data_IF_243904255862
#
_entry.id   IF_243904255862
#
_cell.length_a   1.000
_cell.length_b   1.000
_cell.length_c   1.000
_cell.angle_alpha   90.00
_cell.angle_beta   90.00
_cell.angle_gamma   90.00
#
_symmetry.space_group_name_H-M   'P 1'
#
loop_
_entity.id
_entity.type
_entity.pdbx_description
1 polymer ?
#
# COMPACT_ATOMS: atom_id res chain seq x y z
N UNK A 1 -46.94 -58.89 -10.26
CA UNK A 1 -46.14 -59.02 -8.68
C UNK A 1 -45.00 -57.51 -9.19
N UNK A 2 -45.47 -56.59 -8.88
CA UNK A 2 -44.34 -55.16 -8.59
C UNK A 2 -44.26 -54.70 -7.69
N UNK A 3 -43.36 -54.55 -6.59
CA UNK A 3 -42.91 -54.18 -5.40
C UNK A 3 -41.88 -53.45 -5.63
N UNK A 4 -42.24 -52.21 -5.57
CA UNK A 4 -40.87 -50.92 -5.55
C UNK A 4 -40.36 -50.61 -4.51
N UNK A 5 -39.49 -50.31 -3.90
CA UNK A 5 -38.42 -50.39 -2.58
C UNK A 5 -38.67 -48.93 -2.24
N UNK A 6 -39.38 -48.59 -1.09
CA UNK A 6 -39.53 -46.96 -0.38
C UNK A 6 -37.76 -47.37 -0.21
N UNK A 7 -37.35 -45.98 -0.74
CA UNK A 7 -35.78 -45.40 0.47
C UNK A 7 -36.47 -44.00 1.01
N UNK A 8 -36.07 -44.22 2.52
CA UNK A 8 -36.86 -43.13 3.34
C UNK A 8 -35.99 -41.61 3.33
N UNK A 9 -36.20 -40.73 2.44
CA UNK A 9 -35.66 -39.39 2.79
C UNK A 9 -35.53 -38.70 3.70
N UNK A 10 -34.27 -38.77 4.66
CA UNK A 10 -33.98 -38.40 5.94
C UNK A 10 -34.26 -36.58 6.10
N UNK A 11 -34.94 -36.10 6.72
CA UNK A 11 -35.25 -34.61 6.80
C UNK A 11 -33.68 -34.74 7.79
N UNK A 12 -33.26 -33.60 8.04
CA UNK A 12 -32.17 -33.10 8.61
C UNK A 12 -32.63 -32.59 9.92
N UNK A 13 -31.85 -33.11 11.25
CA UNK A 13 -32.37 -32.61 12.51
C UNK A 13 -32.57 -30.99 12.96
N UNK A 14 -33.69 -30.49 12.74
CA UNK A 14 -33.67 -29.03 12.59
C UNK A 14 -33.05 -28.45 14.20
N UNK A 15 -33.48 -29.49 15.18
CA UNK A 15 -32.87 -28.96 16.41
C UNK A 15 -31.27 -28.45 16.82
N UNK A 16 -30.85 -30.11 16.30
CA UNK A 16 -29.37 -30.21 16.51
C UNK A 16 -28.70 -28.86 15.68
N UNK A 17 -29.21 -28.56 14.41
CA UNK A 17 -28.65 -27.56 13.63
C UNK A 17 -28.99 -25.44 14.57
N UNK A 18 -30.28 -25.79 15.01
CA UNK A 18 -30.54 -24.98 16.10
C UNK A 18 -29.68 -24.31 17.21
N UNK A 19 -29.79 -25.67 17.90
CA UNK A 19 -29.10 -25.52 19.52
C UNK A 19 -27.46 -25.01 19.04
N UNK A 20 -26.75 -25.66 17.95
CA UNK A 20 -25.40 -24.95 17.22
C UNK A 20 -25.45 -23.89 16.82
N UNK A 21 -26.90 -23.15 16.44
CA UNK A 21 -26.40 -21.40 16.28
C UNK A 21 -26.97 -20.73 17.41
N UNK A 22 -27.76 -20.98 18.27
CA UNK A 22 -27.55 -20.67 19.70
C UNK A 22 -26.29 -20.23 20.30
N UNK A 23 -25.65 -21.46 20.29
CA UNK A 23 -24.28 -21.51 20.53
C UNK A 23 -23.01 -20.51 20.41
N UNK A 24 -23.21 -20.43 18.72
CA UNK A 24 -22.48 -19.73 18.08
C UNK A 24 -22.92 -18.32 18.54
N UNK A 25 -24.41 -18.15 18.55
CA UNK A 25 -24.82 -16.54 18.97
C UNK A 25 -24.35 -16.29 20.31
N UNK A 26 -24.03 -17.29 21.07
CA UNK A 26 -23.86 -16.72 22.64
C UNK A 26 -22.24 -16.48 22.43
N UNK A 27 -21.36 -17.22 22.07
CA UNK A 27 -19.95 -17.22 21.61
C UNK A 27 -19.47 -15.62 20.68
N UNK A 28 -20.43 -15.28 19.55
CA UNK A 28 -20.41 -14.23 18.92
C UNK A 28 -20.37 -12.67 20.04
N UNK A 29 -21.49 -13.29 20.65
CA UNK A 29 -21.99 -12.13 21.85
C UNK A 29 -20.60 -12.00 23.00
N UNK A 30 -20.06 -12.95 24.00
CA UNK A 30 -19.07 -13.04 24.37
C UNK A 30 -17.66 -12.33 24.17
N UNK A 31 -17.31 -12.92 22.68
CA UNK A 31 -16.56 -12.61 22.12
C UNK A 31 -16.45 -10.59 21.34
N UNK A 32 -17.29 -10.57 21.19
CA UNK A 32 -17.92 -9.12 20.87
C UNK A 32 -17.83 -8.00 22.15
N UNK A 33 -18.04 -8.88 23.73
CA UNK A 33 -17.59 -8.01 24.48
C UNK A 33 -16.01 -7.47 24.98
N UNK A 34 -15.56 -9.12 24.59
CA UNK A 34 -14.02 -8.65 24.57
C UNK A 34 -13.46 -7.68 23.68
N UNK A 35 -13.90 -7.94 22.46
CA UNK A 35 -13.46 -7.23 21.01
C UNK A 35 -13.47 -5.50 21.76
N UNK A 36 -14.35 -5.05 22.66
CA UNK A 36 -14.61 -3.96 22.85
C UNK A 36 -14.06 -3.72 24.10
N UNK A 37 -13.27 -4.30 25.02
CA UNK A 37 -12.66 -4.35 26.27
C UNK A 37 -11.27 -4.31 26.60
N UNK A 38 -10.95 -5.53 25.12
CA UNK A 38 -9.28 -5.33 24.79
C UNK A 38 -8.98 -4.66 24.09
N UNK A 39 -7.36 -3.83 24.31
CA UNK A 39 -6.46 -3.21 23.60
C UNK A 39 -6.58 -3.59 22.09
N UNK A 40 -5.94 -2.81 21.74
CA UNK A 40 -5.79 -2.97 19.68
C UNK A 40 -4.26 -3.43 19.92
N UNK A 41 -4.49 -4.74 18.85
CA UNK A 41 -3.17 -5.25 18.33
C UNK A 41 -2.10 -4.25 18.37
N UNK A 42 -1.10 -5.21 19.07
CA UNK A 42 0.39 -4.49 18.77
C UNK A 42 1.22 -4.57 17.27
N UNK A 43 1.21 -3.57 16.60
CA UNK A 43 1.86 -3.68 14.98
C UNK A 43 3.18 -3.19 14.64
N UNK A 44 3.52 -3.36 13.45
CA UNK A 44 5.22 -2.60 13.98
C UNK A 44 6.43 -3.28 14.42
N UNK A 45 6.03 -4.28 14.58
CA UNK A 45 6.58 -4.76 15.78
C UNK A 45 8.15 -5.43 15.27
N UNK A 46 8.65 -5.69 14.09
CA UNK A 46 9.96 -6.37 13.76
C UNK A 46 10.89 -5.41 13.86
N UNK A 47 12.07 -5.90 14.42
CA UNK A 47 12.86 -5.38 15.08
C UNK A 47 13.58 -3.96 13.55
N UNK A 48 13.67 -2.60 13.96
CA UNK A 48 14.11 -1.40 13.43
C UNK A 48 14.42 -0.43 14.32
N UNK A 49 15.44 0.10 13.37
CA UNK A 49 16.35 1.64 14.14
C UNK A 49 15.87 2.41 13.35
N UNK A 50 15.23 4.03 13.67
CA UNK A 50 15.37 4.92 12.72
C UNK A 50 16.30 5.57 12.90
N UNK A 51 17.10 5.11 11.61
CA UNK A 51 18.06 5.67 11.11
C UNK A 51 18.13 6.95 10.77
N UNK A 52 16.95 7.81 9.82
CA UNK A 52 17.34 9.29 9.69
C UNK A 52 15.63 9.85 9.82
N UNK A 53 15.95 11.11 10.20
CA UNK A 53 14.34 11.81 10.51
C UNK A 53 14.38 12.86 9.99
N UNK A 54 13.75 13.81 9.49
CA UNK A 54 13.72 15.21 8.35
C UNK A 54 12.31 15.30 7.98
N UNK A 55 11.87 16.20 9.12
CA UNK A 55 10.39 17.16 8.82
C UNK A 55 9.36 15.76 8.82
N UNK A 56 8.79 15.88 7.55
CA UNK A 56 7.84 14.36 7.64
C UNK A 56 8.41 13.39 7.12
N UNK A 57 9.43 12.81 6.48
CA UNK A 57 10.15 11.79 6.32
C UNK A 57 11.39 10.95 7.65
N UNK A 58 10.54 9.96 7.55
CA UNK A 58 11.31 8.52 8.60
C UNK A 58 12.07 7.74 7.73
N UNK A 59 13.27 7.26 7.92
CA UNK A 59 13.75 6.09 7.51
C UNK A 59 14.22 5.07 8.65
N UNK A 60 13.86 3.59 8.16
CA UNK A 60 13.93 2.80 9.35
C UNK A 60 14.76 2.08 8.56
N UNK A 61 15.93 1.25 9.13
CA UNK A 61 16.33 -0.21 9.08
C UNK A 61 16.11 -1.23 10.18
N UNK A 62 15.58 -2.29 9.13
CA UNK A 62 15.15 -3.23 9.95
C UNK A 62 16.63 -4.03 10.32
N UNK A 63 16.51 -4.95 11.72
CA UNK A 63 17.68 -5.51 11.73
C UNK A 63 17.49 -7.00 11.23
N UNK A 64 18.29 -7.73 10.01
CA UNK A 64 18.58 -8.71 9.32
C UNK A 64 18.06 -9.59 10.82
N UNK A 65 17.43 -10.81 10.02
CA UNK A 65 16.84 -12.12 10.71
C UNK A 65 16.85 -13.17 9.73
N UNK A 66 18.52 -13.16 9.31
CA UNK A 66 19.11 -14.30 8.24
C UNK A 66 20.53 -14.09 8.83
N UNK A 67 21.40 -15.19 8.44
CA UNK A 67 22.72 -15.15 8.38
C UNK A 67 23.63 -14.66 7.57
N UNK A 68 22.79 -15.05 6.29
CA UNK A 68 23.46 -14.48 5.10
C UNK A 68 22.43 -13.24 4.40
N UNK A 69 23.40 -12.66 4.00
CA UNK A 69 21.88 -11.14 3.28
C UNK A 69 22.31 -11.23 1.73
N UNK A 70 21.10 -10.59 1.07
CA UNK A 70 21.56 -10.20 -0.44
C UNK A 70 22.28 -9.26 -0.41
N UNK A 71 22.96 -8.92 -1.33
CA UNK A 71 23.77 -7.77 -1.26
C UNK A 71 23.78 -6.18 -1.76
N UNK A 72 22.23 -6.58 -2.68
CA UNK A 72 21.33 -4.95 -2.99
C UNK A 72 20.38 -5.06 -2.36
N UNK A 73 20.58 -3.75 -1.01
CA UNK A 73 19.53 -3.43 -0.14
C UNK A 73 17.87 -2.96 -0.85
N UNK A 74 16.82 -3.21 0.23
CA UNK A 74 15.59 -3.14 -0.57
C UNK A 74 15.17 -1.59 0.11
N UNK A 75 14.63 -0.60 -0.74
CA UNK A 75 14.37 0.28 0.15
C UNK A 75 12.58 0.42 -0.77
N UNK A 76 11.99 0.42 0.80
CA UNK A 76 10.45 0.09 0.62
C UNK A 76 10.39 1.90 0.44
N UNK A 77 9.30 2.26 -0.43
CA UNK A 77 8.31 3.55 -0.19
C UNK A 77 6.82 3.86 0.16
N UNK A 78 6.84 4.09 1.14
CA UNK A 78 5.26 4.33 1.50
C UNK A 78 4.39 4.83 0.55
N UNK A 79 3.30 4.96 0.67
CA UNK A 79 2.34 5.87 0.37
C UNK A 79 2.67 7.13 1.55
N UNK A 80 2.01 8.52 0.77
CA UNK A 80 2.54 9.67 2.14
C UNK A 80 0.75 10.08 2.65
N UNK A 81 0.33 9.07 2.46
CA UNK A 81 -1.40 9.14 3.06
C UNK A 81 -1.43 8.53 4.74
N UNK A 82 -0.48 7.52 4.67
CA UNK A 82 -0.85 5.91 5.72
C UNK A 82 0.87 6.05 6.26
N UNK A 83 0.21 5.48 7.40
CA UNK A 83 1.69 5.00 8.22
C UNK A 83 2.10 3.38 7.42
N UNK A 84 3.43 3.48 7.65
CA UNK A 84 4.16 2.04 6.52
C UNK A 84 4.04 0.90 7.42
N UNK A 85 3.03 0.94 8.80
CA UNK A 85 3.09 -0.37 9.33
C UNK A 85 2.15 -1.26 8.73
N UNK A 86 0.73 -1.09 7.45
CA UNK A 86 0.58 -1.98 6.74
C UNK A 86 1.38 -3.18 5.97
N UNK A 87 2.58 -2.54 5.81
CA UNK A 87 3.56 -3.61 5.22
C UNK A 87 3.96 -4.58 6.58
N UNK A 88 4.14 -4.07 7.61
CA UNK A 88 4.55 -4.53 8.77
C UNK A 88 3.42 -5.15 10.02
N UNK A 89 2.66 -5.67 10.04
CA UNK A 89 1.44 -5.84 10.91
C UNK A 89 1.97 -6.33 12.28
N UNK A 90 1.43 -7.75 12.32
CA UNK A 90 2.28 -8.64 13.07
C UNK A 90 2.70 -9.68 12.61
N UNK A 91 3.78 -10.32 13.58
CA UNK A 91 4.73 -11.33 13.29
C UNK A 91 3.46 -12.75 12.11
N UNK A 92 3.92 -13.28 11.24
CA UNK A 92 3.53 -13.90 9.61
C UNK A 92 2.62 -13.21 9.65
N UNK A 93 2.56 -11.98 9.92
CA UNK A 93 1.97 -10.84 8.66
C UNK A 93 2.50 -9.31 8.75
N UNK A 94 3.49 -9.60 8.58
CA UNK A 94 4.52 -8.23 7.61
C UNK A 94 5.27 -9.00 6.57
N UNK A 95 5.18 -8.18 5.83
CA UNK A 95 6.03 -8.23 4.78
C UNK A 95 7.61 -8.08 4.82
N UNK A 96 7.92 -6.77 5.42
CA UNK A 96 9.15 -6.97 6.19
C UNK A 96 10.04 -7.74 6.45
N UNK A 97 9.02 -8.71 7.61
CA UNK A 97 9.58 -9.95 7.93
C UNK A 97 10.07 -10.94 7.58
N UNK A 98 8.99 -11.11 6.48
CA UNK A 98 8.92 -12.26 5.57
C UNK A 98 10.54 -11.84 4.45
N UNK A 99 10.50 -10.51 4.20
CA UNK A 99 11.80 -10.26 3.36
C UNK A 99 12.90 -10.31 4.09
N UNK A 100 13.36 -10.00 5.14
CA UNK A 100 14.49 -10.21 6.24
C UNK A 100 14.76 -11.54 6.27
N UNK A 101 13.63 -12.53 6.70
CA UNK A 101 13.47 -13.90 6.86
C UNK A 101 13.96 -14.92 5.53
N UNK A 102 13.92 -14.16 4.49
CA UNK A 102 14.58 -14.51 2.94
C UNK A 102 15.79 -13.88 2.96
N UNK A 103 16.57 -13.31 3.95
CA UNK A 103 18.01 -12.77 3.76
C UNK A 103 17.74 -11.16 3.06
N UNK A 104 16.91 -10.92 2.62
CA UNK A 104 16.90 -9.35 2.31
C UNK A 104 17.00 -7.77 3.24
N UNK A 105 18.45 -7.12 2.99
CA UNK A 105 18.41 -5.91 3.71
C UNK A 105 17.37 -4.78 3.57
N UNK A 106 16.65 -4.70 4.66
CA UNK A 106 15.32 -4.01 4.26
C UNK A 106 15.13 -2.79 4.65
N UNK A 107 15.02 -1.32 4.51
CA UNK A 107 15.18 0.11 4.69
C UNK A 107 13.36 0.41 4.69
N UNK A 108 12.51 1.60 5.62
CA UNK A 108 11.75 1.79 4.92
C UNK A 108 11.14 3.21 5.06
N UNK A 109 11.53 4.09 3.43
CA UNK A 109 11.03 5.53 3.72
C UNK A 109 9.33 5.63 4.13
N UNK A 110 9.08 6.06 5.34
CA UNK A 110 7.31 6.57 6.01
C UNK A 110 7.31 7.90 6.29
N UNK A 111 6.36 8.32 6.43
CA UNK A 111 5.71 9.55 7.08
C UNK A 111 5.43 10.14 8.01
N UNK A 112 5.43 11.19 8.60
CA UNK A 112 4.95 12.07 9.46
C UNK A 112 3.96 13.05 9.10
N UNK A 113 3.12 13.59 10.15
CA UNK A 113 2.13 14.44 10.33
C UNK A 113 3.34 15.56 9.49
N UNK A 114 3.16 16.47 8.20
CA UNK A 114 4.02 17.50 7.72
C UNK A 114 4.04 18.62 9.14
N UNK A 115 4.86 19.40 9.32
CA UNK A 115 4.45 20.40 9.98
C UNK A 115 3.75 21.78 9.66
N UNK A 116 3.13 22.95 9.97
CA UNK A 116 2.91 23.59 9.67
C UNK A 116 3.57 24.46 8.47
N UNK A 117 4.81 24.48 8.59
CA UNK A 117 5.76 25.31 7.47
C UNK A 117 6.00 24.05 6.40
N UNK A 118 5.87 23.24 6.30
CA UNK A 118 6.21 21.88 5.60
C UNK A 118 4.83 21.81 4.09
N UNK A 119 4.23 22.57 4.65
CA UNK A 119 2.83 22.87 3.56
C UNK A 119 2.83 23.59 2.02
N UNK A 120 4.40 23.70 1.97
CA UNK A 120 5.05 24.02 0.69
C UNK A 120 5.77 23.05 0.19
N UNK A 121 5.74 21.74 1.00
CA UNK A 121 6.26 20.30 0.46
C UNK A 121 5.11 20.32 -1.08
N UNK A 122 6.32 20.15 -2.28
CA UNK A 122 5.79 19.62 -3.23
C UNK A 122 6.31 17.88 -3.82
N UNK A 123 6.02 17.59 -5.27
CA UNK A 123 6.28 16.19 -5.40
C UNK A 123 7.86 16.25 -5.90
N UNK A 124 8.41 17.35 -6.26
CA UNK A 124 9.76 17.44 -5.78
C UNK A 124 10.95 17.68 -5.24
N UNK A 125 10.02 17.43 -4.11
CA UNK A 125 11.00 17.58 -2.47
C UNK A 125 11.14 15.99 -2.36
N UNK A 126 9.70 15.27 -2.14
CA UNK A 126 9.86 14.23 -2.70
C UNK A 126 10.87 13.48 -3.51
N UNK A 127 10.85 13.60 -4.97
CA UNK A 127 11.24 13.10 -5.41
C UNK A 127 12.78 13.53 -5.72
N UNK A 128 13.30 14.44 -5.52
CA UNK A 128 14.32 15.27 -5.75
C UNK A 128 15.22 15.42 -4.66
N UNK A 129 14.82 15.45 -3.54
CA UNK A 129 15.35 15.71 -2.48
C UNK A 129 15.15 14.00 -0.99
N UNK A 130 14.02 13.84 -0.60
CA UNK A 130 14.08 12.88 0.45
C UNK A 130 14.30 11.43 -0.60
N UNK A 131 13.78 11.13 -1.47
CA UNK A 131 14.15 9.69 -2.15
C UNK A 131 16.00 9.25 -2.18
N UNK A 132 16.58 10.54 -2.70
CA UNK A 132 18.19 10.91 -3.34
C UNK A 132 19.01 10.29 -2.06
N UNK A 133 18.03 11.80 -1.10
CA UNK A 133 18.45 11.55 0.40
C UNK A 133 18.57 10.18 1.23
N UNK A 134 17.40 9.54 1.32
CA UNK A 134 16.97 8.23 1.59
C UNK A 134 18.35 7.13 1.28
N UNK A 135 18.30 7.21 -0.47
CA UNK A 135 19.39 6.24 -0.72
C UNK A 135 20.97 6.51 -0.59
N UNK A 136 21.56 7.62 -0.40
CA UNK A 136 22.42 8.12 0.37
C UNK A 136 22.92 7.80 1.92
N UNK A 137 22.07 7.64 2.44
CA UNK A 137 22.06 6.98 3.94
C UNK A 137 22.00 5.20 3.88
N UNK A 138 21.02 4.53 3.00
CA UNK A 138 21.47 3.17 2.50
C UNK A 138 22.91 2.54 2.19
N UNK A 139 23.42 3.33 1.32
CA UNK A 139 24.28 3.09 0.32
C UNK A 139 25.90 3.17 1.75
N UNK A 140 25.47 4.32 2.27
CA UNK A 140 26.79 4.85 3.21
C UNK A 140 26.37 3.63 4.36
N UNK A 141 25.79 3.10 4.64
CA UNK A 141 25.38 1.66 6.04
C UNK A 141 25.38 0.36 5.39
N UNK A 142 24.94 0.20 3.71
CA UNK A 142 25.03 -1.01 3.47
C UNK A 142 26.66 -1.00 3.04
N UNK A 143 27.13 -0.33 2.55
CA UNK A 143 28.50 0.04 1.82
C UNK A 143 28.01 -0.12 -0.33
N UNK A 144 26.82 -0.72 -0.10
CA UNK A 144 26.12 -0.56 -1.79
C UNK A 144 25.98 0.44 -2.65
N UNK A 145 26.80 0.59 -3.54
CA UNK A 145 26.31 1.19 -4.57
C UNK A 145 25.00 1.58 -5.38
N UNK A 146 23.66 0.63 -5.35
CA UNK A 146 23.01 0.74 -5.91
C UNK A 146 21.31 -0.02 -4.99
N UNK A 147 20.70 0.37 -4.69
CA UNK A 147 19.14 0.01 -3.83
C UNK A 147 18.24 -0.43 -4.82
N UNK A 148 17.54 -1.69 -4.67
CA UNK A 148 16.24 -1.86 -5.03
C UNK A 148 15.29 -0.72 -4.77
N UNK A 149 14.39 -0.05 -5.63
CA UNK A 149 13.22 0.73 -4.93
C UNK A 149 11.75 -0.26 -4.96
N UNK A 150 11.44 -0.14 -3.83
CA UNK A 150 10.21 -1.15 -3.66
C UNK A 150 8.88 -0.16 -3.21
N UNK A 151 7.64 0.21 -4.39
CA UNK A 151 7.25 1.66 -4.42
C UNK A 151 5.11 0.92 -3.93
N UNK A 152 4.94 1.91 -2.96
CA UNK A 152 3.66 1.32 -2.88
C UNK A 152 2.63 2.66 -2.83
N UNK A 153 1.44 2.16 -3.55
CA UNK A 153 0.65 3.66 -4.18
C UNK A 153 1.38 4.35 -4.38
N UNK A 154 1.51 5.52 -3.75
CA UNK A 154 1.24 7.06 -3.93
C UNK A 154 3.30 6.73 -4.05
N UNK A 155 3.51 6.23 -3.19
CA UNK A 155 4.74 5.65 -3.21
C UNK A 155 5.44 5.25 -4.32
N UNK A 156 5.03 4.39 -4.53
CA UNK A 156 4.92 4.17 -6.35
C UNK A 156 5.32 5.08 -7.24
N UNK A 157 4.09 5.96 -7.05
CA UNK A 157 4.55 6.81 -8.43
C UNK A 157 5.68 7.67 -7.61
N UNK A 158 6.24 7.66 -7.07
CA UNK A 158 7.27 8.97 -6.40
C UNK A 158 8.21 7.71 -6.49
N UNK A 159 8.62 6.77 -6.65
CA UNK A 159 9.78 5.46 -7.44
C UNK A 159 9.76 5.89 -8.90
N UNK A 160 8.71 5.96 -9.12
CA UNK A 160 8.58 5.72 -10.79
C UNK A 160 9.02 7.13 -11.25
N UNK A 161 8.81 8.32 -10.30
CA UNK A 161 9.43 9.34 -11.03
C UNK A 161 10.81 9.71 -11.17
N UNK A 162 10.93 9.05 -9.51
CA UNK A 162 12.53 9.29 -9.46
C UNK A 162 13.30 8.24 -10.45
N UNK A 163 12.85 7.31 -10.86
CA UNK A 163 13.10 6.49 -11.91
C UNK A 163 13.44 7.09 -13.39
N UNK A 164 12.23 7.64 -13.80
CA UNK A 164 12.51 8.34 -14.59
C UNK A 164 13.28 9.69 -14.49
N UNK A 165 13.82 10.02 -13.69
CA UNK A 165 14.61 11.16 -13.46
C UNK A 165 15.91 11.00 -13.78
N UNK A 166 16.42 9.49 -12.74
CA UNK A 166 17.91 9.33 -12.55
C UNK A 166 18.53 8.04 -13.41
N UNK A 167 17.93 7.86 -14.40
CA UNK A 167 18.21 6.57 -15.90
C UNK A 167 19.43 6.09 -14.86
N UNK A 168 20.35 6.60 -14.70
CA UNK A 168 22.03 6.40 -14.37
C UNK A 168 21.99 5.43 -12.55
N UNK A 169 20.65 5.69 -12.63
CA UNK A 169 20.88 5.32 -10.80
C UNK A 169 21.29 6.11 -9.97
N UNK A 170 21.43 5.64 -8.52
CA UNK A 170 21.92 4.00 -8.04
C UNK A 170 20.70 4.13 -7.66
N UNK A 171 20.13 2.87 -8.94
CA UNK A 171 18.99 2.07 -8.76
C UNK A 171 18.84 0.95 -9.46
N UNK A 172 19.24 -0.66 -9.38
CA UNK A 172 19.26 -1.77 -9.87
C UNK A 172 18.03 -2.02 -10.26
N UNK A 173 16.91 -2.20 -9.21
CA UNK A 173 15.10 -2.76 -9.74
C UNK A 173 14.06 -1.82 -9.39
N UNK A 174 13.15 -1.87 -9.59
CA UNK A 174 11.63 -1.45 -9.58
C UNK A 174 10.74 -2.21 -9.30
N UNK A 175 10.76 -2.64 -8.09
CA UNK A 175 9.14 -3.26 -7.67
C UNK A 175 7.73 -1.85 -7.27
N UNK A 176 6.83 -2.73 -8.09
CA UNK A 176 5.60 -1.11 -8.27
C UNK A 176 4.49 -2.17 -7.77
N UNK A 177 3.92 -1.64 -6.41
CA UNK A 177 2.81 -2.11 -6.32
C UNK A 177 1.22 -1.45 -5.99
N UNK A 178 0.35 -1.22 -6.57
CA UNK A 178 -0.77 -0.82 -6.89
C UNK A 178 -0.52 0.49 -7.35
N UNK A 179 0.33 0.81 -7.92
CA UNK A 179 0.96 2.18 -8.90
C UNK A 179 -0.49 2.95 -9.75
N UNK A 180 -0.76 4.18 -9.35
CA UNK A 180 -1.88 4.80 -10.92
C UNK A 180 -0.49 5.47 -11.82
N UNK A 181 -0.80 5.51 -13.00
CA UNK A 181 0.05 5.91 -13.95
C UNK A 181 -1.19 6.75 -14.79
N UNK A 182 -2.43 6.14 -15.15
CA UNK A 182 -2.97 6.93 -15.68
C UNK A 182 -4.27 7.18 -15.14
N UNK A 183 -4.15 8.40 -14.44
CA UNK A 183 -4.89 8.84 -13.31
C UNK A 183 -6.55 9.00 -13.62
N UNK A 184 -6.84 9.50 -15.18
CA UNK A 184 -8.01 9.55 -15.41
C UNK A 184 -8.78 8.29 -15.14
N UNK A 185 -8.47 7.04 -15.09
CA UNK A 185 -9.58 5.87 -15.18
C UNK A 185 -9.79 6.23 -13.38
N UNK A 186 -9.27 6.66 -12.48
CA UNK A 186 -9.40 6.86 -11.07
C UNK A 186 -10.87 7.49 -11.16
N UNK A 187 -11.95 7.10 -11.90
CA UNK A 187 -13.34 7.70 -12.22
C UNK A 187 -13.76 8.20 -10.59
N UNK A 188 -13.93 7.80 -9.92
CA UNK A 188 -14.49 8.09 -8.50
C UNK A 188 -13.50 8.91 -7.75
N UNK A 189 -12.37 9.21 -7.51
CA UNK A 189 -11.52 9.92 -7.68
C UNK A 189 -11.84 11.86 -8.16
N UNK A 190 -11.95 11.36 -9.33
CA UNK A 190 -12.45 12.14 -10.28
C UNK A 190 -13.42 12.85 -10.06
N UNK A 191 -14.53 12.25 -9.44
CA UNK A 191 -15.68 12.89 -9.16
C UNK A 191 -16.01 13.45 -8.15
N UNK A 192 -15.26 12.68 -6.94
CA UNK A 192 -14.94 13.94 -5.97
C UNK A 192 -14.10 14.94 -5.91
N UNK A 193 -12.94 15.25 -6.53
CA UNK A 193 -12.11 16.29 -7.02
C UNK A 193 -12.95 16.91 -8.09
N UNK A 194 -14.35 17.02 -8.29
CA UNK A 194 -14.96 17.71 -10.13
C UNK A 194 -14.43 18.93 -9.63
N UNK A 195 -13.65 19.72 -10.73
CA UNK A 195 -13.10 21.20 -10.67
C UNK A 195 -14.45 21.85 -10.45
N UNK A 196 -15.62 21.49 -11.04
CA UNK A 196 -16.95 22.37 -10.84
C UNK A 196 -17.21 22.86 -9.39
N UNK A 197 -17.19 22.15 -8.58
CA UNK A 197 -17.09 21.81 -7.21
C UNK A 197 -15.95 22.45 -5.93
N UNK A 198 -15.13 21.20 -7.01
CA UNK A 198 -13.74 21.50 -5.94
C UNK A 198 -12.63 22.39 -6.26
N UNK A 199 -12.13 23.15 -5.59
CA UNK A 199 -11.13 24.73 -5.39
C UNK A 199 -10.20 24.15 -4.62
N UNK A 200 -9.24 23.55 -5.29
CA UNK A 200 -8.46 22.86 -4.51
C UNK A 200 -7.33 23.68 -4.15
N UNK A 201 -6.99 25.58 -4.81
CA UNK A 201 -6.16 26.36 -4.66
C UNK A 201 -6.80 26.73 -3.10
N UNK A 202 -7.92 26.98 -3.59
CA UNK A 202 -8.79 27.97 -1.78
C UNK A 202 -8.98 26.98 -0.47
N UNK A 203 -9.08 25.96 -0.86
CA UNK A 203 -8.54 24.68 -0.16
C UNK A 203 -7.05 25.05 1.01
N UNK A 204 -6.39 24.81 -0.20
CA UNK A 204 -4.63 25.00 0.59
C UNK A 204 -4.57 26.22 0.80
N UNK A 205 -4.80 27.41 0.40
CA UNK A 205 -4.72 28.60 0.81
C UNK A 205 -5.77 29.03 2.26
N UNK A 206 -6.36 27.76 2.30
CA UNK A 206 -7.19 28.52 3.42
C UNK A 206 -6.64 27.23 5.00
N UNK A 207 -5.99 26.09 4.45
CA UNK A 207 -5.87 24.79 5.43
C UNK A 207 -4.37 25.09 5.51
N UNK A 208 -3.64 25.11 4.79
CA UNK A 208 -2.21 25.01 4.52
C UNK A 208 -1.78 23.55 4.14
N UNK A 209 -2.15 22.07 5.53
CA UNK A 209 -1.83 21.22 5.00
C UNK A 209 -3.34 20.97 5.11
N UNK A 210 -3.23 19.43 4.08
CA UNK A 210 -4.89 18.86 3.90
C UNK A 210 -5.28 17.83 5.53
N UNK A 211 -6.15 18.08 6.09
CA UNK A 211 -6.70 17.22 7.13
C UNK A 211 -6.63 15.93 6.49
N UNK A 212 -6.78 15.08 7.51
CA UNK A 212 -6.63 13.57 7.45
C UNK A 212 -7.83 13.36 7.29
N UNK A 213 -9.12 14.01 7.86
CA UNK A 213 -10.39 13.84 8.00
C UNK A 213 -10.65 13.99 6.66
N UNK A 214 -10.63 15.12 5.74
CA UNK A 214 -10.85 15.29 4.16
C UNK A 214 -10.61 14.11 3.25
N UNK A 215 -9.15 13.34 4.13
CA UNK A 215 -8.80 12.62 2.93
C UNK A 215 -9.63 11.36 3.14
N UNK A 216 -9.42 11.02 4.20
CA UNK A 216 -10.43 9.77 4.87
C UNK A 216 -11.90 9.90 4.63
N UNK A 217 -12.59 10.86 3.92
CA UNK A 217 -14.21 11.29 3.57
C UNK A 217 -13.75 10.99 1.68
N UNK A 218 -12.67 11.16 1.12
CA UNK A 218 -12.19 10.81 0.48
C UNK A 218 -12.14 9.47 -0.21
N UNK A 219 -11.63 8.72 0.49
CA UNK A 219 -11.10 7.40 0.38
C UNK A 219 -12.33 5.96 0.81
N UNK A 220 -13.35 6.89 1.77
CA UNK A 220 -14.18 5.95 2.33
C UNK A 220 -15.20 6.15 1.11
N UNK A 221 -15.49 7.44 0.17
CA UNK A 221 -16.54 7.57 -0.59
C UNK A 221 -16.42 6.77 -1.69
N UNK A 222 -15.01 6.03 -2.10
CA UNK A 222 -14.60 5.02 -3.13
C UNK A 222 -15.43 4.02 -2.79
N UNK A 223 -15.50 3.29 -1.34
CA UNK A 223 -16.08 2.18 -1.24
C UNK A 223 -17.63 2.07 -0.70
N UNK A 224 -18.57 2.94 -1.39
CA UNK A 224 -19.86 2.84 -0.49
C UNK A 224 -20.69 1.90 0.30
N UNK A 225 -20.73 1.54 1.10
CA UNK A 225 -21.15 0.62 2.63
C UNK A 225 -19.60 -0.41 2.55
N UNK A 226 -18.67 0.28 2.50
CA UNK A 226 -17.25 -0.84 2.49
C UNK A 226 -17.56 -0.93 4.45
N UNK A 227 -17.65 0.37 5.01
CA UNK A 227 -17.39 -0.16 6.53
C UNK A 227 -18.46 -0.63 7.46
N UNK A 228 -19.91 -0.79 6.69
CA UNK A 228 -20.79 -1.46 7.15
C UNK A 228 -21.06 -3.37 6.82
N UNK A 229 -20.07 -3.32 5.23
CA UNK A 229 -20.10 -4.45 5.46
C UNK A 229 -19.05 -5.26 6.09
N UNK A 230 -17.91 -4.29 6.15
CA UNK A 230 -16.60 -4.98 6.67
C UNK A 230 -17.47 -5.45 8.78
N UNK A 231 -17.97 -4.06 9.05
CA UNK A 231 -18.74 -4.66 10.29
C UNK A 231 -19.78 -5.93 10.31
N UNK A 232 -20.52 -6.34 9.19
CA UNK A 232 -21.28 -7.10 8.98
C UNK A 232 -20.29 -8.35 9.03
N UNK A 233 -19.13 -8.52 8.22
CA UNK A 233 -17.63 -9.20 8.24
C UNK A 233 -17.61 -9.72 9.43
N UNK A 234 -17.26 -8.71 10.32
CA UNK A 234 -16.51 -8.66 11.83
C UNK A 234 -17.64 -9.38 12.45
N UNK A 235 -19.01 -9.25 12.61
CA UNK A 235 -20.40 -9.85 13.15
C UNK A 235 -20.38 -11.51 13.02
N UNK A 236 -20.43 -12.04 11.39
CA UNK A 236 -20.42 -13.30 11.39
C UNK A 236 -19.01 -13.85 11.69
N UNK A 237 -17.52 -13.18 11.66
CA UNK A 237 -16.39 -13.66 11.94
C UNK A 237 -16.25 -13.88 13.27
N UNK A 238 -16.85 -13.25 14.14
CA UNK A 238 -16.73 -13.03 15.37
C UNK A 238 -16.20 -13.64 16.63
N UNK A 239 -16.09 -15.07 16.17
CA UNK A 239 -15.27 -16.49 16.90
C UNK A 239 -14.38 -16.43 16.38
N UNK A 240 -13.52 -15.92 14.97
CA UNK A 240 -12.70 -16.46 14.64
C UNK A 240 -11.31 -15.64 15.28
N UNK A 241 -10.52 -15.40 16.36
CA UNK A 241 -9.85 -14.66 16.71
C UNK A 241 -8.69 -13.87 15.63
N UNK A 242 -8.49 -14.79 14.62
CA UNK A 242 -7.00 -14.32 13.67
C UNK A 242 -7.38 -13.15 13.00
N UNK A 243 -9.21 -13.25 12.57
CA UNK A 243 -9.57 -12.72 11.75
C UNK A 243 -9.98 -11.22 12.31
N UNK A 244 -11.04 -11.40 13.53
CA UNK A 244 -11.10 -10.20 14.34
C UNK A 244 -9.93 -9.66 14.57
N UNK A 245 -8.52 -10.47 14.75
CA UNK A 245 -7.36 -9.38 15.12
C UNK A 245 -7.16 -8.66 13.94
N UNK A 246 -6.77 -9.33 12.70
CA UNK A 246 -5.91 -8.91 11.32
C UNK A 246 -7.52 -7.93 11.24
N UNK A 247 -8.28 -7.61 11.34
CA UNK A 247 -9.80 -6.19 10.89
C UNK A 247 -9.32 -5.47 12.10
N UNK A 248 -8.81 -5.69 13.00
CA UNK A 248 -8.46 -4.53 14.25
C UNK A 248 -7.58 -4.19 14.20
N UNK A 249 -6.41 -4.64 13.33
CA UNK A 249 -5.09 -4.00 12.62
C UNK A 249 -5.61 -3.21 11.50
N UNK A 250 -6.49 -3.61 10.34
CA UNK A 250 -6.87 -2.94 9.11
C UNK A 250 -7.48 -1.50 9.53
N UNK A 251 -8.24 -1.84 10.45
CA UNK A 251 -8.94 -0.78 11.10
C UNK A 251 -8.21 0.22 11.79
N UNK A 252 -7.40 0.06 12.64
CA UNK A 252 -6.81 0.75 13.17
C UNK A 252 -5.91 1.93 11.86
N UNK A 253 -5.11 1.01 11.28
CA UNK A 253 -4.07 1.46 9.97
C UNK A 253 -5.32 2.44 9.31
N UNK A 254 -6.79 2.22 8.81
CA UNK A 254 -7.30 2.86 8.53
C UNK A 254 -8.05 4.51 9.26
N UNK A 255 -7.93 4.12 10.26
CA UNK A 255 -7.89 5.05 11.32
C UNK A 255 -7.07 6.34 11.13
N UNK A 256 -5.89 5.97 11.72
CA UNK A 256 -4.37 6.50 11.09
C UNK A 256 -4.07 7.10 10.25
N UNK A 257 -5.18 7.68 9.30
CA UNK A 257 -4.57 8.66 8.29
C UNK A 257 -3.86 9.58 8.55
N UNK A 258 -2.88 10.34 7.67
CA UNK A 258 -1.80 11.24 7.87
C UNK A 258 -2.30 12.26 7.39
N UNK A 259 -2.10 13.68 7.85
CA UNK A 259 -2.21 15.07 6.98
C UNK A 259 -1.28 14.63 5.73
N UNK A 260 -1.55 15.55 4.55
CA UNK A 260 -0.95 15.56 3.66
C UNK A 260 -0.40 17.71 3.71
N UNK A 261 0.94 17.76 3.07
CA UNK A 261 1.57 19.04 2.71
C UNK A 261 0.54 19.73 1.32
N UNK A 262 0.35 20.76 1.67
CA UNK A 262 -0.94 21.49 0.93
C UNK A 262 -0.23 21.48 -0.66
N UNK A 263 1.03 21.91 -0.70
CA UNK A 263 1.55 21.75 -2.19
C UNK A 263 2.04 20.54 -2.95
N UNK A 264 1.89 19.85 -2.24
CA UNK A 264 2.22 18.19 -2.77
C UNK A 264 0.64 18.14 -2.95
N UNK A 265 -0.35 18.03 -2.27
CA UNK A 265 -1.75 18.06 -2.84
C UNK A 265 -2.61 18.24 -3.81
N UNK A 266 -2.05 20.00 -4.05
CA UNK A 266 -2.71 20.56 -4.77
C UNK A 266 -1.76 20.48 -6.51
N UNK A 267 -0.42 20.02 -6.08
CA UNK A 267 -0.02 19.83 -7.76
C UNK A 267 0.13 18.15 -7.55
N UNK A 268 -0.56 17.70 -6.88
CA UNK A 268 -0.97 15.63 -7.21
C UNK A 268 -2.51 15.91 -7.88
N UNK A 269 -3.37 16.72 -7.58
CA UNK A 269 -4.55 17.18 -7.95
C UNK A 269 -4.64 18.01 -9.44
N UNK A 270 -3.63 18.88 -9.55
CA UNK A 270 -3.47 19.82 -10.68
C UNK A 270 -2.97 18.99 -11.73
N UNK A 271 -1.72 18.05 -11.83
CA UNK A 271 -1.22 18.04 -12.70
C UNK A 271 -1.09 16.63 -12.97
N UNK A 272 -1.50 15.58 -11.83
CA UNK A 272 -1.76 13.98 -11.96
C UNK A 272 -3.45 13.25 -12.00
N UNK A 273 -4.34 14.06 -11.10
CA UNK A 273 -5.57 13.49 -11.12
C UNK A 273 -6.21 14.79 -12.13
N UNK A 274 -6.56 16.28 -12.37
CA UNK A 274 -6.86 16.68 -13.84
C UNK A 274 -5.97 16.60 -14.98
N UNK A 275 -4.78 16.88 -14.75
CA UNK A 275 -3.97 16.76 -15.79
C UNK A 275 -3.19 15.80 -16.54
N UNK A 276 -3.53 14.64 -15.93
CA UNK A 276 -3.22 13.07 -16.07
C UNK A 276 -1.71 13.43 -17.22
N UNK A 277 -0.78 14.41 -16.49
CA UNK A 277 0.46 14.37 -17.08
C UNK A 277 1.41 13.97 -17.01
N UNK A 278 1.10 12.79 -16.04
CA UNK A 278 1.87 11.50 -16.08
C UNK A 278 2.14 10.66 -17.41
N UNK A 279 0.84 10.38 -17.38
CA UNK A 279 0.51 9.14 -18.59
C UNK A 279 0.83 9.98 -19.97
N UNK A 280 0.48 11.41 -20.24
CA UNK A 280 0.58 12.12 -21.05
C UNK A 280 1.79 12.36 -21.37
N UNK A 281 2.88 12.00 -20.61
CA UNK A 281 4.44 12.32 -21.06
C UNK A 281 4.29 13.77 -20.94
N UNK A 282 3.97 14.56 -20.17
CA UNK A 282 3.87 16.22 -20.10
C UNK A 282 4.33 16.81 -18.65
N UNK A 283 4.55 15.71 -17.84
CA UNK A 283 5.29 16.36 -16.49
C UNK A 283 6.52 16.61 -16.35
N UNK A 284 6.38 17.41 -15.63
CA UNK A 284 7.49 18.10 -15.62
C UNK A 284 8.00 18.43 -13.80
N UNK A 285 8.92 18.16 -13.33
CA UNK A 285 9.58 17.91 -12.18
C UNK A 285 10.98 18.22 -12.07
N UNK A 286 11.18 19.20 -11.42
CA UNK A 286 12.63 20.12 -10.87
C UNK A 286 12.93 20.68 -12.53
N UNK A 287 11.79 21.54 -13.38
CA UNK A 287 12.36 21.37 -14.43
C UNK A 287 12.81 20.51 -15.68
N UNK A 288 12.71 19.27 -15.20
CA UNK A 288 12.99 18.07 -15.91
C UNK A 288 11.84 17.21 -16.27
N UNK A 289 11.57 16.98 -17.76
CA UNK A 289 10.58 16.36 -17.94
C UNK A 289 10.22 15.17 -17.83
N UNK A 290 9.83 14.29 -16.98
CA UNK A 290 9.54 13.10 -16.75
C UNK A 290 9.24 12.42 -18.06
N UNK A 291 10.27 10.76 -17.94
CA UNK A 291 9.89 10.60 -19.56
C UNK A 291 9.94 9.14 -18.61
N UNK A 292 8.56 8.07 -18.75
CA UNK A 292 9.14 6.59 -18.23
C UNK A 292 9.97 5.74 -18.98
N UNK A 293 9.80 6.17 -20.35
CA UNK A 293 10.85 5.17 -21.07
C UNK A 293 12.28 5.43 -20.68
N UNK A 294 12.47 6.40 -19.99
CA UNK A 294 14.12 6.16 -19.53
C UNK A 294 14.71 5.47 -18.07
N UNK A 295 12.99 4.85 -17.75
CA UNK A 295 12.86 3.88 -16.96
C UNK A 295 13.79 2.20 -17.47
N UNK A 296 14.90 2.30 -17.43
CA UNK A 296 15.59 1.07 -17.74
C UNK A 296 15.63 0.03 -17.28
N UNK A 297 16.28 -0.21 -15.86
CA UNK A 297 16.02 -0.96 -15.25
C UNK A 297 15.13 -2.14 -14.39
N UNK A 298 15.21 -3.76 -14.66
CA UNK A 298 14.18 -4.64 -14.16
C UNK A 298 13.00 -3.85 -13.65
N UNK A 299 12.19 -3.95 -13.91
CA UNK A 299 10.53 -3.78 -13.64
C UNK A 299 9.46 -4.89 -12.74
N UNK A 300 9.50 -4.58 -12.20
CA UNK A 300 8.41 -5.53 -11.42
C UNK A 300 6.71 -4.28 -11.14
N UNK A 301 5.51 -5.38 -11.35
CA UNK A 301 4.47 -4.45 -11.67
C UNK A 301 3.57 -5.34 -11.15
N UNK A 302 3.14 -5.16 -9.85
CA UNK A 302 1.64 -5.70 -9.25
C UNK A 302 0.30 -5.19 -9.50
N UNK A 303 -0.12 -5.74 -9.61
CA UNK A 303 -2.04 -4.88 -9.75
C UNK A 303 -2.86 -6.35 -9.28
N UNK A 304 -3.61 -5.33 -8.29
CA UNK A 304 -5.21 -6.06 -7.77
C UNK A 304 -6.63 -5.89 -8.32
N UNK A 305 -6.85 -7.60 -8.68
CA UNK A 305 -8.07 -7.34 -9.78
C UNK A 305 -9.30 -6.08 -9.69
N UNK A 306 -9.20 -6.65 -8.14
CA UNK A 306 -10.66 -5.70 -7.37
C UNK A 306 -9.93 -4.48 -7.07
N UNK A 307 -9.08 -3.57 -7.22
CA UNK A 307 -8.95 -2.40 -6.52
C UNK A 307 -9.59 -0.88 -7.19
N UNK A 308 -10.41 -0.57 -6.09
CA UNK A 308 -10.99 0.56 -6.05
C UNK A 308 -10.43 1.37 -6.03
N UNK A 309 -9.21 1.86 -5.11
CA UNK A 309 -8.70 3.01 -5.32
C UNK A 309 -7.52 3.43 -6.30
N UNK A 310 -6.93 2.57 -6.66
CA UNK A 310 -6.33 2.29 -7.96
C UNK A 310 -6.63 1.12 -8.59
N UNK A 311 -7.73 1.15 -10.11
CA UNK A 311 -8.53 0.54 -10.40
C UNK A 311 -7.41 -0.01 -11.65
N UNK A 312 -7.57 -1.35 -12.25
CA UNK A 312 -6.26 -1.93 -12.91
C UNK A 312 -6.18 -1.15 -14.28
N UNK A 313 -6.82 -0.32 -14.79
CA UNK A 313 -6.75 0.68 -16.21
C UNK A 313 -5.99 1.61 -15.42
N UNK A 314 -5.67 1.98 -14.41
CA UNK A 314 -4.76 3.13 -13.64
C UNK A 314 -3.43 2.71 -13.84
N UNK A 315 -2.94 1.35 -13.55
CA UNK A 315 -1.93 1.08 -13.48
C UNK A 315 -1.13 0.66 -14.55
N UNK A 316 -2.18 0.09 -15.05
CA UNK A 316 -1.41 -1.62 -16.22
C UNK A 316 -0.49 -0.02 -17.60
N UNK A 317 -0.94 1.27 -17.78
CA UNK A 317 0.19 1.81 -18.62
C UNK A 317 1.19 2.00 -18.55
N UNK A 318 1.80 1.15 -17.38
CA UNK A 318 3.50 1.30 -16.68
C UNK A 318 4.06 0.34 -17.86
N UNK A 319 3.42 -0.79 -17.46
CA UNK A 319 4.63 -1.50 -18.46
C UNK A 319 5.02 -1.35 -19.80
N UNK A 320 4.14 -0.82 -20.52
CA UNK A 320 3.92 -0.18 -22.06
C UNK A 320 4.99 1.00 -21.94
N UNK A 321 4.46 1.94 -21.42
CA UNK A 321 5.15 3.25 -21.13
C UNK A 321 6.88 3.09 -20.70
N UNK A 322 7.42 2.30 -19.87
CA UNK A 322 8.86 1.91 -19.40
C UNK A 322 9.43 1.38 -20.55
N UNK A 323 11.00 1.96 -20.70
CA UNK A 323 11.70 1.48 -21.19
C UNK A 323 12.75 0.47 -21.48
N UNK A 324 12.28 -0.50 -20.39
CA UNK A 324 13.04 -1.54 -19.63
C UNK A 324 12.81 -2.57 -20.91
N UNK A 325 13.81 -3.41 -20.51
CA UNK A 325 13.99 -4.83 -21.81
C UNK A 325 13.50 -6.33 -20.84
N UNK A 326 13.78 -6.39 -19.46
CA UNK A 326 13.22 -6.64 -18.25
C UNK A 326 12.10 -6.29 -17.33
N UNK A 327 10.61 -6.35 -17.92
CA UNK A 327 9.43 -6.05 -17.30
C UNK A 327 8.35 -6.91 -16.97
N UNK A 328 7.64 -7.11 -15.61
CA UNK A 328 6.75 -8.11 -15.67
C UNK A 328 5.83 -7.61 -14.83
N UNK A 329 4.86 -7.90 -15.32
CA UNK A 329 2.96 -7.41 -15.00
C UNK A 329 2.34 -8.56 -14.03
N UNK A 330 1.91 -8.61 -13.07
CA UNK A 330 1.71 -9.37 -12.30
C UNK A 330 -0.28 -9.18 -12.08
N UNK A 331 -1.02 -9.53 -12.23
CA UNK A 331 -2.45 -9.29 -11.71
C UNK A 331 -2.90 -10.18 -10.67
N UNK A 332 -3.42 -9.76 -9.33
CA UNK A 332 -3.28 -11.05 -8.24
C UNK A 332 -4.88 -10.90 -7.75
N UNK A 333 -5.52 -11.62 -7.37
CA UNK A 333 -6.44 -11.44 -7.02
C UNK A 333 -7.10 -10.48 -5.56
N UNK A 334 -7.65 -9.81 -5.42
CA UNK A 334 -7.73 -8.52 -4.04
C UNK A 334 -8.28 -7.16 -4.66
N UNK A 335 -8.37 -6.68 -3.50
CA UNK A 335 -8.22 -5.35 -3.72
C UNK A 335 -6.78 -4.46 -3.29
N UNK A 336 -6.84 -3.09 -3.13
CA UNK A 336 -5.94 -2.35 -3.06
C UNK A 336 -4.96 -2.77 -1.76
N UNK A 337 -5.21 -3.01 -0.65
CA UNK A 337 -4.57 -3.33 0.76
C UNK A 337 -4.27 -4.54 1.06
N UNK A 338 -5.41 -5.91 0.16
CA UNK A 338 -5.08 -6.98 0.50
C UNK A 338 -4.20 -7.50 -0.66
N UNK A 339 -3.41 -6.90 -1.33
CA UNK A 339 -2.43 -7.18 -2.62
C UNK A 339 -1.00 -7.01 -1.68
N UNK A 340 -0.97 -6.73 -0.98
CA UNK A 340 0.37 -5.99 -0.34
C UNK A 340 0.41 -6.48 1.05
N UNK A 341 -0.91 -6.90 1.62
CA UNK A 341 -1.27 -6.78 3.31
C UNK A 341 -2.11 -7.89 3.38
N UNK A 342 -2.19 -9.12 4.50
CA UNK A 342 -3.31 -9.78 5.08
C UNK A 342 -2.94 -11.10 3.91
N UNK A 343 -3.89 -12.52 4.46
CA UNK A 343 -3.68 -13.33 3.50
C UNK A 343 -3.28 -13.80 2.72
N UNK A 344 -4.23 -13.16 1.78
CA UNK A 344 -3.94 -13.64 0.04
C UNK A 344 -2.80 -13.03 0.11
N UNK A 345 -1.82 -11.70 0.27
CA UNK A 345 -0.67 -10.94 -0.04
C UNK A 345 0.66 -11.74 0.31
N UNK A 346 0.48 -12.92 1.70
CA UNK A 346 1.00 -13.68 2.17
C UNK A 346 1.32 -14.91 1.14
N UNK A 347 0.20 -15.38 0.41
CA UNK A 347 0.14 -16.86 -0.38
C UNK A 347 0.78 -16.22 -1.77
N UNK A 348 0.46 -14.68 -1.97
CA UNK A 348 0.61 -14.48 -3.75
C UNK A 348 2.02 -13.66 -3.83
N UNK A 349 1.96 -12.53 -3.15
CA UNK A 349 2.71 -10.74 -3.95
C UNK A 349 4.11 -11.43 -3.27
N UNK A 350 4.08 -12.11 -1.89
CA UNK A 350 5.20 -12.10 -0.93
C UNK A 350 6.17 -12.78 -1.89
N UNK A 351 5.67 -13.97 -1.67
CA UNK A 351 6.83 -15.36 -2.69
C UNK A 351 6.68 -14.81 -4.01
N UNK A 352 5.95 -13.95 -4.89
CA UNK A 352 6.16 -13.80 -6.14
C UNK A 352 7.46 -12.42 -6.11
N UNK A 353 7.30 -11.75 -5.39
CA UNK A 353 8.51 -10.76 -5.26
C UNK A 353 9.49 -11.25 -4.54
N UNK A 354 9.66 -11.89 -3.82
CA UNK A 354 10.92 -13.12 -3.21
C UNK A 354 11.70 -13.79 -4.54
N UNK A 355 10.95 -14.48 -5.13
CA UNK A 355 11.25 -14.99 -6.87
C UNK A 355 11.66 -14.38 -7.60
N UNK A 356 11.02 -12.95 -7.62
CA UNK A 356 11.68 -11.94 -8.32
C UNK A 356 12.81 -11.55 -8.26
N UNK A 357 12.86 -10.64 -7.03
CA UNK A 357 13.77 -10.25 -6.32
C UNK A 357 15.54 -11.19 -6.11
N UNK A 358 15.51 -12.66 -5.68
CA UNK A 358 16.43 -13.37 -5.31
C UNK A 358 17.67 -13.61 -6.46
N UNK A 359 17.13 -13.45 -7.62
CA UNK A 359 17.81 -13.47 -8.74
C UNK A 359 18.03 -12.62 -9.55
N UNK A 360 17.92 -10.87 -8.64
CA UNK A 360 18.41 -9.78 -9.39
C UNK A 360 18.99 -9.18 -7.86
N UNK A 361 19.07 -9.53 -6.65
CA UNK A 361 19.38 -8.83 -5.29
C UNK A 361 21.21 -9.36 -5.10
N UNK A 362 21.36 -10.34 -5.91
CA UNK A 362 22.87 -10.43 -5.84
C UNK A 362 23.72 -9.96 -6.47
#
# INVERSE_FOLDING_TARGET
MSTAADTPFALPDIAVDMAAEIERAIQRNLKGLDFLTTAAPAVGQTPKDEIHRRGTLSLYHYRPMADEIYRVPLLIVMATTNRGYILDLAPGQSMVEHLLLQGYDVYMMDWNAPRPQEKYLRIEDYVLDFIPDSIRRVQERSGEEDVTLVGYCMGGVLSTLYAALHPGGPMKNLALFTTPIDFSRMKLFHAWSDRRYFDVDRLIDTVGNVPPEMLFASFDMLRPAGRSAGMVQLWDNMDNDEFVKSYRMFDRWGNEMLPLAGEYFRQTVKELMWGNKLHKGELVIGGQKVQLKNIRVPVLHALAQHDHIVPYEAGQPLVAGVGSTDKEEVVLKGGHVSLAAGPNAVRRLWPKLDEWLGVRST
#
